data_IF_462348103087
#
_entry.id   IF_462348103087
#
_cell.length_a   1.000
_cell.length_b   1.000
_cell.length_c   1.000
_cell.angle_alpha   90.00
_cell.angle_beta   90.00
_cell.angle_gamma   90.00
#
_symmetry.space_group_name_H-M   'P 1'
#
loop_
_entity.id
_entity.type
_entity.pdbx_description
1 polymer ?
#
# COMPACT_ATOMS: atom_id res chain seq x y z
N UNK A 1 -31.15 -31.08 -38.21
CA UNK A 1 -29.96 -30.06 -38.50
C UNK A 1 -29.44 -28.72 -38.49
N UNK A 2 -30.55 -27.40 -38.87
CA UNK A 2 -30.39 -26.17 -38.98
C UNK A 2 -30.46 -25.29 -37.16
N UNK A 3 -31.03 -26.53 -36.41
CA UNK A 3 -30.95 -25.73 -34.74
C UNK A 3 -29.51 -26.16 -33.92
N UNK A 4 -28.71 -27.28 -34.50
CA UNK A 4 -27.26 -27.35 -33.62
C UNK A 4 -26.30 -26.52 -34.63
N UNK A 5 -26.48 -26.06 -35.60
CA UNK A 5 -25.43 -25.33 -36.44
C UNK A 5 -25.64 -23.93 -36.22
N UNK A 6 -26.76 -23.84 -35.83
CA UNK A 6 -27.00 -21.88 -35.18
C UNK A 6 -26.31 -22.09 -33.90
N UNK A 7 -26.69 -23.43 -32.97
CA UNK A 7 -26.14 -23.21 -31.34
C UNK A 7 -25.07 -23.56 -31.31
N UNK A 8 -24.04 -24.03 -32.54
CA UNK A 8 -22.78 -24.32 -32.29
C UNK A 8 -21.97 -22.81 -32.66
N UNK A 9 -22.84 -21.92 -34.16
CA UNK A 9 -22.11 -20.26 -34.13
C UNK A 9 -22.32 -19.31 -33.16
N UNK A 10 -23.50 -19.47 -32.30
CA UNK A 10 -23.69 -18.89 -31.38
C UNK A 10 -22.45 -19.02 -30.02
N UNK A 11 -22.20 -20.28 -29.74
CA UNK A 11 -21.24 -20.79 -28.70
C UNK A 11 -20.23 -19.94 -29.05
N UNK A 12 -19.80 -19.79 -30.61
CA UNK A 12 -18.50 -19.61 -30.50
C UNK A 12 -18.25 -18.06 -31.09
N UNK A 13 -19.25 -17.71 -31.07
CA UNK A 13 -19.24 -16.09 -31.21
C UNK A 13 -19.48 -15.50 -29.92
N UNK A 14 -19.90 -15.82 -29.04
CA UNK A 14 -20.16 -15.86 -27.36
C UNK A 14 -18.67 -16.12 -26.69
N UNK A 15 -18.13 -17.21 -27.40
CA UNK A 15 -16.19 -17.09 -27.02
C UNK A 15 -15.21 -16.14 -27.90
N UNK A 16 -15.90 -15.94 -28.44
CA UNK A 16 -14.61 -15.10 -29.14
C UNK A 16 -14.94 -13.59 -28.56
N UNK A 17 -16.24 -13.22 -27.93
CA UNK A 17 -16.58 -11.80 -27.71
C UNK A 17 -15.80 -11.91 -26.65
N UNK A 18 -16.10 -12.89 -25.67
CA UNK A 18 -15.32 -13.07 -23.95
C UNK A 18 -14.13 -12.89 -24.24
N UNK A 19 -12.81 -13.47 -25.25
CA UNK A 19 -12.07 -13.53 -25.36
C UNK A 19 -11.17 -12.18 -25.54
N UNK A 20 -12.31 -11.20 -26.47
CA UNK A 20 -12.01 -9.78 -26.57
C UNK A 20 -12.25 -8.85 -26.13
N UNK A 21 -12.76 -9.57 -24.50
CA UNK A 21 -12.96 -8.18 -23.42
C UNK A 21 -11.65 -9.10 -22.40
N UNK A 22 -10.56 -9.62 -22.86
CA UNK A 22 -9.48 -9.61 -22.07
C UNK A 22 -8.82 -8.74 -21.88
N UNK A 23 -8.95 -7.53 -21.68
CA UNK A 23 -8.07 -6.25 -21.54
C UNK A 23 -6.46 -6.58 -21.14
N UNK A 24 -5.66 -5.96 -21.59
CA UNK A 24 -3.97 -6.01 -21.22
C UNK A 24 -4.38 -5.07 -19.91
N UNK A 25 -4.05 -6.05 -18.73
CA UNK A 25 -3.71 -5.55 -17.60
C UNK A 25 -2.33 -5.15 -17.52
N UNK A 26 -2.22 -3.38 -17.91
CA UNK A 26 -1.01 -3.38 -17.75
C UNK A 26 -0.78 -2.95 -16.26
N UNK A 27 0.27 -3.78 -16.37
CA UNK A 27 0.73 -3.75 -15.16
C UNK A 27 1.41 -1.83 -14.78
N UNK A 28 1.27 -1.13 -13.57
CA UNK A 28 1.22 -0.06 -13.66
C UNK A 28 2.56 0.16 -13.19
N UNK A 29 3.36 1.19 -13.93
CA UNK A 29 4.76 1.61 -14.09
C UNK A 29 5.61 1.36 -12.21
N UNK A 30 6.22 0.67 -12.26
CA UNK A 30 6.88 0.67 -10.97
C UNK A 30 7.05 2.05 -10.02
N UNK A 31 6.52 2.31 -9.31
CA UNK A 31 6.57 3.54 -8.54
C UNK A 31 8.49 3.96 -8.27
N UNK A 32 8.67 5.01 -8.86
CA UNK A 32 10.22 5.40 -8.37
C UNK A 32 10.88 5.28 -6.73
N UNK A 33 11.82 4.56 -7.26
CA UNK A 33 12.41 4.35 -6.31
C UNK A 33 13.25 5.06 -5.63
N UNK A 34 13.64 5.37 -4.39
CA UNK A 34 14.65 6.53 -3.42
C UNK A 34 16.25 5.92 -3.34
N UNK A 35 16.40 6.61 -3.72
CA UNK A 35 18.26 6.45 -3.01
C UNK A 35 18.21 5.53 -2.07
N UNK A 36 17.67 6.42 -1.22
CA UNK A 36 17.60 5.84 0.66
C UNK A 36 16.26 5.47 1.26
N UNK A 37 16.43 4.82 1.88
CA UNK A 37 15.65 4.43 3.25
C UNK A 37 15.84 4.33 4.55
N UNK A 38 15.27 5.64 5.08
CA UNK A 38 15.65 5.48 6.27
C UNK A 38 14.85 5.49 7.23
N UNK A 39 15.20 4.05 8.30
CA UNK A 39 14.40 3.41 9.11
C UNK A 39 14.30 3.44 10.33
N UNK A 40 13.41 4.32 11.02
CA UNK A 40 13.59 4.56 12.14
C UNK A 40 12.56 4.12 13.37
N UNK A 41 13.20 3.24 13.99
CA UNK A 41 12.19 2.41 15.53
C UNK A 41 12.43 3.38 16.22
N UNK A 42 11.19 3.83 17.57
CA UNK A 42 10.93 4.52 18.32
C UNK A 42 10.05 3.50 19.51
N UNK A 43 11.18 3.16 20.39
CA UNK A 43 10.97 1.87 21.48
C UNK A 43 10.21 2.78 22.89
N UNK A 44 9.08 3.27 23.05
CA UNK A 44 8.41 4.15 23.57
C UNK A 44 7.56 3.32 24.32
N UNK A 45 7.32 2.50 24.66
CA UNK A 45 6.81 1.78 25.72
C UNK A 45 6.81 1.83 27.08
N UNK A 46 7.44 3.03 27.82
CA UNK A 46 8.26 3.24 28.61
C UNK A 46 7.72 4.23 29.21
N UNK A 47 8.14 4.88 30.23
CA UNK A 47 7.94 6.43 30.72
C UNK A 47 8.46 7.24 29.80
N UNK A 48 9.30 7.35 28.65
CA UNK A 48 9.36 8.36 27.97
C UNK A 48 8.16 8.33 26.36
N UNK A 49 6.86 7.75 26.56
CA UNK A 49 5.95 7.79 25.67
C UNK A 49 5.28 8.91 24.92
N UNK A 50 5.68 9.99 26.21
CA UNK A 50 5.00 11.29 25.76
C UNK A 50 6.12 11.90 24.45
N UNK A 51 7.36 11.29 24.32
CA UNK A 51 8.24 12.13 23.29
C UNK A 51 8.05 11.34 22.38
N UNK A 52 6.97 10.21 22.15
CA UNK A 52 7.01 9.67 20.78
C UNK A 52 6.29 10.48 19.49
N UNK A 53 5.27 10.62 20.08
CA UNK A 53 4.41 11.77 19.74
C UNK A 53 5.43 12.71 19.00
N UNK A 54 5.93 13.50 20.27
CA UNK A 54 6.71 15.15 19.76
C UNK A 54 7.52 14.80 18.41
N UNK A 55 8.63 13.73 18.80
CA UNK A 55 9.46 13.31 17.77
C UNK A 55 8.73 13.25 16.64
N UNK A 56 7.76 11.86 16.49
CA UNK A 56 6.86 11.71 15.18
C UNK A 56 6.44 12.97 14.40
N UNK A 57 6.21 14.17 15.35
CA UNK A 57 5.09 15.45 14.79
C UNK A 57 6.18 16.22 14.64
N UNK A 58 7.33 16.93 15.44
CA UNK A 58 7.86 18.14 15.33
C UNK A 58 9.11 17.68 15.08
N UNK A 59 9.94 16.20 14.60
CA UNK A 59 11.02 16.52 13.87
C UNK A 59 11.00 15.18 12.68
N UNK A 60 10.11 14.25 12.96
CA UNK A 60 10.23 13.15 11.83
C UNK A 60 9.54 13.57 10.56
N UNK A 61 7.73 14.35 10.86
CA UNK A 61 6.94 14.99 9.99
C UNK A 61 7.45 15.75 9.10
N UNK A 62 8.00 16.89 9.85
CA UNK A 62 8.71 18.39 9.34
C UNK A 62 9.86 17.93 8.18
N UNK A 63 10.69 16.97 8.55
CA UNK A 63 11.47 16.26 7.09
C UNK A 63 11.05 15.90 6.30
N UNK A 64 9.97 15.09 6.37
CA UNK A 64 9.71 13.94 5.73
C UNK A 64 10.00 13.55 4.88
N UNK A 65 9.68 12.51 3.90
CA UNK A 65 10.16 11.94 2.39
C UNK A 65 10.21 13.06 1.58
N UNK A 66 11.01 12.36 0.52
CA UNK A 66 11.66 13.40 -0.88
C UNK A 66 11.43 12.14 -1.95
N UNK A 67 12.14 12.73 -3.27
CA UNK A 67 12.46 11.71 -4.36
C UNK A 67 13.63 10.89 -3.91
N UNK A 68 14.34 11.31 -3.16
CA UNK A 68 16.15 10.53 -3.05
C UNK A 68 15.83 9.35 -1.15
N UNK A 69 15.16 10.35 -0.94
CA UNK A 69 14.86 9.56 0.77
C UNK A 69 13.69 9.21 0.94
N UNK A 70 13.41 8.00 1.10
CA UNK A 70 11.80 7.48 2.28
C UNK A 70 12.54 7.70 3.51
N UNK A 71 11.33 7.88 4.40
CA UNK A 71 11.23 7.83 5.99
C UNK A 71 10.55 7.45 6.31
N UNK A 72 10.78 6.05 7.07
CA UNK A 72 9.63 5.26 7.89
C UNK A 72 9.85 5.06 9.12
N UNK A 73 8.81 5.41 9.46
CA UNK A 73 9.22 5.41 11.22
C UNK A 73 7.81 4.18 11.69
N UNK A 74 8.86 3.39 12.90
CA UNK A 74 7.80 2.48 13.10
C UNK A 74 8.18 3.01 15.08
N UNK A 75 6.74 3.14 15.91
CA UNK A 75 6.73 3.30 17.12
C UNK A 75 6.27 2.50 17.70
N UNK A 76 6.60 1.97 18.67
CA UNK A 76 5.97 1.03 20.25
C UNK A 76 5.64 1.83 20.46
N UNK A 77 4.19 2.03 21.42
CA UNK A 77 3.81 2.75 21.91
C UNK A 77 3.07 2.08 23.37
N UNK A 78 3.14 2.89 24.25
CA UNK A 78 2.78 2.38 25.43
C UNK A 78 1.39 2.47 25.96
N UNK A 79 0.49 1.68 26.28
CA UNK A 79 -1.11 1.51 26.97
C UNK A 79 -1.66 2.47 27.91
N UNK A 80 -2.30 3.46 27.65
CA UNK A 80 -2.97 4.60 29.00
C UNK A 80 -2.59 5.80 28.41
N UNK A 81 -1.29 5.67 27.01
CA UNK A 81 -1.51 7.06 26.79
C UNK A 81 -2.26 7.43 25.46
N UNK A 82 -1.67 8.74 24.85
CA UNK A 82 -2.49 9.10 23.54
C UNK A 82 -2.89 7.77 22.45
N UNK A 83 -3.91 7.73 21.85
CA UNK A 83 -3.69 6.91 21.00
C UNK A 83 -3.68 6.66 19.39
N UNK A 84 -3.24 8.26 18.69
CA UNK A 84 -2.50 8.61 17.59
C UNK A 84 -1.47 7.91 17.58
N UNK A 85 -1.33 7.59 16.00
CA UNK A 85 -0.52 6.36 15.24
C UNK A 85 -0.71 4.90 15.80
N UNK A 86 -2.01 4.90 16.52
CA UNK A 86 -2.03 3.51 16.64
C UNK A 86 -1.06 2.77 18.03
N UNK A 87 -1.37 1.56 18.03
CA UNK A 87 -0.50 0.56 19.19
C UNK A 87 0.59 -0.25 18.45
N UNK A 88 1.54 -0.38 18.42
CA UNK A 88 2.27 -1.46 17.75
C UNK A 88 1.97 -2.83 18.82
N UNK A 89 1.24 -3.55 18.50
CA UNK A 89 1.09 -5.06 19.12
C UNK A 89 1.24 -6.04 18.48
#
# INVERSE_FOLDING_TARGET
MHKSTRLSMIVVTLLVLVSLISGTVSAAPPAPQAKWTVMVYISGDNNLEDYVVKDLELELAPVGSNADVHIVALADRGPGYDTSYGDWQ
#
